data_IF_741328846781
#
_entry.id   IF_741328846781
#
_cell.length_a   1.000
_cell.length_b   1.000
_cell.length_c   1.000
_cell.angle_alpha   90.00
_cell.angle_beta   90.00
_cell.angle_gamma   90.00
#
_symmetry.space_group_name_H-M   'P 1'
#
loop_
_entity.id
_entity.type
_entity.pdbx_description
1 polymer ?
#
# COMPACT_ATOMS: atom_id res chain seq x y z
N UNK A 1 -0.66 11.54 -5.74
CA UNK A 1 0.04 11.08 -4.69
C UNK A 1 -0.68 11.50 -3.41
N UNK A 2 -0.51 12.82 -2.68
CA UNK A 2 -1.42 13.12 -1.31
C UNK A 2 -3.09 12.48 -1.88
N UNK A 3 -3.38 12.96 -2.79
CA UNK A 3 -5.21 12.57 -3.24
C UNK A 3 -5.15 11.05 -2.82
N UNK A 4 -4.12 10.14 -3.29
CA UNK A 4 -4.61 9.12 -3.56
C UNK A 4 -4.60 8.23 -2.19
N UNK A 5 -3.81 8.73 -1.22
CA UNK A 5 -3.54 8.11 -0.39
C UNK A 5 -4.79 8.93 1.01
N UNK A 6 -5.33 10.10 0.98
CA UNK A 6 -6.16 10.52 1.40
C UNK A 6 -7.49 10.17 0.67
N UNK A 7 -7.46 10.08 -0.75
CA UNK A 7 -8.96 9.08 -0.80
C UNK A 7 -9.20 7.66 -0.11
N UNK A 8 -7.80 7.09 -0.34
CA UNK A 8 -8.00 5.47 0.28
C UNK A 8 -8.26 5.65 2.15
N UNK A 9 -7.67 6.48 2.80
CA UNK A 9 -8.06 6.83 3.65
C UNK A 9 -8.86 6.89 3.94
N UNK A 10 -9.77 7.54 3.00
CA UNK A 10 -11.65 8.51 2.99
C UNK A 10 -12.52 6.95 3.15
N UNK A 11 -11.79 6.32 1.99
CA UNK A 11 -12.93 5.25 1.93
C UNK A 11 -12.83 4.16 2.60
N UNK A 12 -11.43 3.77 3.07
CA UNK A 12 -11.50 2.78 4.30
C UNK A 12 -12.54 3.32 5.58
N UNK A 13 -12.41 4.53 5.91
CA UNK A 13 -12.79 5.10 7.03
C UNK A 13 -14.76 5.07 7.08
N UNK A 14 -14.64 5.25 5.62
CA UNK A 14 -16.18 5.16 5.10
C UNK A 14 -16.76 3.67 4.81
N UNK A 15 -16.06 2.78 4.68
CA UNK A 15 -16.01 1.02 4.59
C UNK A 15 -16.71 0.37 5.84
N UNK A 16 -15.76 1.21 7.01
CA UNK A 16 -15.79 0.93 8.46
C UNK A 16 -17.05 0.96 9.66
N UNK A 17 -17.17 2.36 9.00
CA UNK A 17 -18.49 2.69 9.57
C UNK A 17 -19.95 2.54 8.78
N UNK A 18 -19.74 1.97 7.87
CA UNK A 18 -21.15 1.25 6.78
C UNK A 18 -20.87 0.01 7.29
N UNK A 19 -22.15 -0.65 7.51
CA UNK A 19 -22.86 -1.98 7.64
C UNK A 19 -23.01 -2.87 6.37
N UNK A 20 -22.39 -3.87 6.52
CA UNK A 20 -22.47 -4.57 5.05
C UNK A 20 -22.73 -5.88 5.39
N UNK A 21 -23.77 -6.29 6.30
CA UNK A 21 -24.42 -7.61 6.41
C UNK A 21 -25.70 -7.41 5.45
N UNK A 22 -26.06 -8.69 5.46
CA UNK A 22 -27.49 -9.00 4.23
C UNK A 22 -27.95 -10.05 5.16
N UNK A 23 -29.39 -9.98 5.68
CA UNK A 23 -30.00 -8.57 5.15
C UNK A 23 -29.88 -7.55 6.15
N UNK A 24 -29.90 -6.39 5.61
CA UNK A 24 -29.91 -5.30 6.88
C UNK A 24 -31.33 -4.96 7.29
N UNK A 25 -31.53 -5.24 8.95
CA UNK A 25 -33.16 -4.60 9.31
C UNK A 25 -33.51 -3.33 9.37
N UNK A 26 -34.49 -3.13 8.59
CA UNK A 26 -34.97 -1.82 9.15
C UNK A 26 -36.28 -1.99 10.12
N UNK A 27 -36.36 -0.64 10.87
CA UNK A 27 -37.67 -0.44 12.36
C UNK A 27 -38.61 0.50 11.43
N UNK A 28 -39.10 0.09 10.74
CA UNK A 28 -40.29 0.99 11.02
C UNK A 28 -41.58 0.42 11.64
N UNK A 29 -42.14 1.66 12.43
CA UNK A 29 -43.34 0.74 13.33
C UNK A 29 -43.10 0.60 14.35
N UNK A 30 -42.14 0.16 14.40
CA UNK A 30 -41.99 -1.32 16.06
C UNK A 30 -41.80 -2.33 15.39
N UNK A 31 -41.83 -2.19 13.87
CA UNK A 31 -41.39 -3.85 13.92
C UNK A 31 -40.08 -3.76 12.71
N UNK A 32 -39.19 -4.90 13.04
CA UNK A 32 -37.98 -4.92 12.39
C UNK A 32 -38.53 -5.64 11.06
N UNK A 33 -38.34 -5.30 9.57
CA UNK A 33 -38.09 -6.10 8.34
C UNK A 33 -36.67 -6.22 7.89
N UNK A 34 -36.39 -7.33 7.40
CA UNK A 34 -35.37 -7.56 6.42
C UNK A 34 -35.36 -6.90 5.06
N UNK A 35 -34.04 -5.72 4.88
CA UNK A 35 -33.74 -5.79 3.70
C UNK A 35 -32.64 -6.09 2.73
N UNK A 36 -33.17 -7.34 1.43
CA UNK A 36 -32.14 -7.48 0.71
C UNK A 36 -31.06 -6.96 0.01
N UNK A 37 -29.98 -6.46 0.14
CA UNK A 37 -29.30 -5.37 -0.71
C UNK A 37 -27.64 -5.98 -0.66
N UNK A 38 -27.07 -4.42 -0.94
CA UNK A 38 -25.58 -5.29 -1.62
C UNK A 38 -24.77 -4.14 -0.72
N UNK A 39 -24.59 -3.25 -0.36
CA UNK A 39 -23.69 -3.25 0.74
C UNK A 39 -22.30 -3.92 1.11
N UNK A 40 -22.26 -5.15 1.11
CA UNK A 40 -21.23 -6.28 1.12
C UNK A 40 -20.56 -5.45 0.22
N UNK A 41 -21.01 -4.81 -1.15
CA UNK A 41 -19.64 -4.89 -2.40
C UNK A 41 -19.39 -3.22 -1.58
N UNK A 42 -18.39 -2.79 -2.27
CA UNK A 42 -17.36 -1.56 -2.32
C UNK A 42 -16.73 -1.25 -3.43
N UNK A 43 -17.12 -1.03 -4.37
CA UNK A 43 -16.35 -0.42 -5.57
C UNK A 43 -15.51 0.42 -5.24
N UNK A 44 -15.80 1.55 -4.95
CA UNK A 44 -14.93 2.70 -4.22
C UNK A 44 -13.99 2.53 -3.86
N UNK A 45 -13.56 1.31 -2.45
CA UNK A 45 -12.85 1.03 -1.91
C UNK A 45 -11.87 0.24 -2.80
N UNK A 46 -12.09 -0.49 -3.83
CA UNK A 46 -11.28 -1.37 -4.85
C UNK A 46 -10.71 -0.24 -5.75
N UNK A 47 -11.34 0.74 -6.37
CA UNK A 47 -10.61 1.82 -7.26
C UNK A 47 -9.44 2.26 -6.83
N UNK A 48 -9.65 2.89 -5.04
CA UNK A 48 -8.73 3.47 -4.57
C UNK A 48 -8.06 2.62 -3.95
N UNK A 49 -7.90 1.43 -3.87
CA UNK A 49 -6.70 0.47 -3.64
C UNK A 49 -5.86 0.22 -4.45
N UNK A 50 -6.92 -0.10 -6.19
CA UNK A 50 -5.87 -0.20 -7.27
C UNK A 50 -5.20 0.74 -7.27
N UNK A 51 -5.92 2.18 -7.05
CA UNK A 51 -4.86 3.21 -7.46
C UNK A 51 -3.56 3.25 -6.45
N UNK A 52 -3.98 2.84 -5.08
CA UNK A 52 -3.04 2.72 -4.11
C UNK A 52 -1.63 2.03 -4.24
N UNK A 53 -1.91 0.70 -5.10
CA UNK A 53 -1.01 -0.07 -5.75
C UNK A 53 -0.28 0.40 -6.55
N UNK A 54 -0.58 1.06 -7.94
CA UNK A 54 0.18 1.61 -8.89
C UNK A 54 0.99 3.07 -8.64
N UNK A 55 0.20 3.31 -7.44
CA UNK A 55 1.64 4.43 -6.80
C UNK A 55 2.47 3.78 -6.16
N UNK A 56 2.30 3.02 -5.25
CA UNK A 56 3.76 2.17 -4.64
C UNK A 56 4.48 1.37 -5.85
N UNK A 57 3.61 0.96 -7.02
CA UNK A 57 4.39 0.42 -7.71
C UNK A 57 5.28 1.72 -8.23
N UNK A 58 5.00 2.54 -8.27
CA UNK A 58 5.95 4.24 -8.69
C UNK A 58 6.54 4.62 -8.10
N UNK A 59 6.26 4.73 -6.81
CA UNK A 59 7.33 4.78 -5.50
C UNK A 59 8.46 3.67 -6.03
N UNK A 60 8.41 2.50 -5.70
CA UNK A 60 9.38 1.78 -5.73
C UNK A 60 10.17 1.35 -7.05
N UNK A 61 9.64 2.06 -8.12
CA UNK A 61 10.37 2.07 -9.03
C UNK A 61 11.27 3.47 -9.47
N UNK A 62 10.71 4.50 -8.60
CA UNK A 62 11.78 5.80 -8.41
C UNK A 62 12.87 4.84 -7.59
N UNK A 63 12.61 4.87 -6.01
CA UNK A 63 13.92 4.36 -5.46
C UNK A 63 14.49 3.57 -6.16
N UNK A 64 13.69 1.98 -6.43
CA UNK A 64 15.30 1.59 -7.68
C UNK A 64 16.25 2.56 -8.36
N UNK A 65 15.73 3.53 -8.76
CA UNK A 65 16.82 4.66 -9.56
C UNK A 65 17.21 5.13 -8.73
N UNK A 66 16.80 5.74 -7.38
CA UNK A 66 18.30 6.22 -6.73
C UNK A 66 18.72 5.45 -6.09
N UNK A 67 18.90 4.02 -6.24
CA UNK A 67 19.70 3.13 -5.76
C UNK A 67 21.07 3.00 -6.76
N UNK A 68 20.65 2.98 -8.03
CA UNK A 68 21.41 3.05 -9.24
C UNK A 68 21.97 4.25 -9.33
N UNK A 69 21.30 5.41 -9.56
CA UNK A 69 22.41 6.41 -9.67
C UNK A 69 23.18 6.50 -8.27
N UNK A 70 22.28 6.09 -7.16
CA UNK A 70 23.86 6.95 -6.09
C UNK A 70 24.99 5.52 -6.15
N UNK A 71 24.59 4.18 -6.91
CA UNK A 71 25.79 3.74 -6.83
C UNK A 71 26.56 3.87 -8.20
N UNK A 72 25.94 4.65 -9.01
CA UNK A 72 26.96 5.19 -9.72
C UNK A 72 27.77 6.13 -9.52
N UNK A 73 27.21 6.91 -8.33
CA UNK A 73 27.95 8.08 -8.12
C UNK A 73 29.23 7.72 -7.28
N UNK A 74 28.87 6.86 -6.38
CA UNK A 74 30.06 6.12 -5.73
C UNK A 74 31.22 5.33 -6.77
N UNK A 75 31.01 4.96 -7.56
CA UNK A 75 31.52 3.78 -8.72
C UNK A 75 32.78 5.50 -9.38
N UNK A 76 31.90 6.58 -9.71
CA UNK A 76 32.81 7.91 -9.99
C UNK A 76 33.94 8.14 -9.09
N UNK A 77 33.41 8.33 -8.25
CA UNK A 77 34.26 8.58 -6.94
C UNK A 77 35.45 7.76 -6.18
N UNK A 78 35.11 6.67 -6.39
CA UNK A 78 35.52 5.06 -5.64
C UNK A 78 36.88 4.25 -7.10
N UNK A 79 36.69 4.87 -8.14
CA UNK A 79 36.78 4.43 -9.10
C UNK A 79 36.40 2.67 -9.65
N UNK A 80 37.54 2.13 -9.89
CA UNK A 80 36.84 0.74 -10.16
C UNK A 80 36.06 -0.26 -9.15
N UNK A 81 35.22 -0.28 -8.25
CA UNK A 81 34.90 -0.86 -6.59
C UNK A 81 33.45 -0.15 -7.14
N UNK A 82 32.79 -0.14 -8.17
CA UNK A 82 30.98 0.22 -8.59
C UNK A 82 30.65 -0.67 -7.53
N UNK A 83 29.60 -0.45 -6.44
CA UNK A 83 28.56 -1.93 -5.74
C UNK A 83 27.69 -2.08 -6.82
N UNK A 84 27.72 -3.06 -7.93
CA UNK A 84 26.73 -3.49 -8.58
C UNK A 84 25.73 -4.25 -8.29
N UNK A 85 26.15 -5.13 -6.88
CA UNK A 85 25.01 -5.56 -6.25
C UNK A 85 23.65 -5.38 -5.84
N UNK A 86 23.95 -3.79 -5.27
CA UNK A 86 22.18 -3.19 -4.26
C UNK A 86 21.53 -2.96 -5.84
N UNK A 87 21.82 -2.34 -6.59
CA UNK A 87 20.63 -2.30 -7.82
C UNK A 87 20.41 -3.18 -8.48
N UNK A 88 21.11 -4.62 -8.67
CA UNK A 88 20.67 -5.87 -8.77
C UNK A 88 19.36 -6.67 -8.01
N UNK A 89 19.42 -6.18 -6.37
CA UNK A 89 18.71 -6.50 -5.30
C UNK A 89 17.49 -5.78 -5.68
N UNK A 90 17.57 -4.48 -5.76
CA UNK A 90 16.50 -3.78 -6.02
C UNK A 90 15.66 -4.04 -7.33
N UNK A 91 16.44 -3.82 -8.40
CA UNK A 91 15.78 -4.40 -9.78
C UNK A 91 14.79 -5.55 -9.18
N UNK A 92 15.33 -6.83 -8.45
CA UNK A 92 14.46 -7.53 -8.37
C UNK A 92 13.49 -7.27 -7.62
N UNK A 93 13.61 -6.86 -6.78
CA UNK A 93 12.45 -6.46 -5.75
C UNK A 93 11.34 -5.90 -6.72
N UNK A 94 11.49 -4.77 -7.56
CA UNK A 94 10.66 -4.40 -8.19
C UNK A 94 10.02 -5.08 -9.19
N UNK A 95 10.74 -6.06 -9.61
CA UNK A 95 10.08 -7.51 -10.59
C UNK A 95 9.14 -8.32 -9.90
N UNK A 96 8.95 -8.06 -8.95
CA UNK A 96 8.24 -8.75 -7.87
C UNK A 96 7.01 -8.04 -7.78
N UNK A 97 7.55 -6.63 -7.31
CA UNK A 97 6.05 -5.61 -7.31
C UNK A 97 5.42 -5.46 -8.68
N UNK A 98 5.99 -5.65 -9.86
CA UNK A 98 4.97 -5.68 -11.14
C UNK A 98 4.71 -7.02 -11.19
N UNK A 99 5.09 -7.81 -11.19
CA UNK A 99 4.64 -9.09 -11.14
C UNK A 99 3.73 -9.92 -10.23
N UNK A 100 3.43 -9.18 -9.63
CA UNK A 100 2.60 -9.38 -8.73
C UNK A 100 1.30 -8.28 -8.74
N UNK A 101 1.69 -7.34 -9.90
CA UNK A 101 0.85 -6.01 -10.07
C UNK A 101 -0.39 -6.46 -11.44
N UNK A 102 -0.54 -7.58 -11.65
CA UNK A 102 -1.28 -8.24 -12.00
C UNK A 102 -2.84 -7.89 -11.18
N UNK A 103 -3.12 -6.72 -10.85
CA UNK A 103 -4.11 -5.99 -10.45
C UNK A 103 -5.94 -7.00 -10.63
N UNK A 104 -6.40 -7.14 -9.95
CA UNK A 104 -7.65 -8.10 -9.90
C UNK A 104 -8.58 -6.72 -10.65
N UNK A 105 -8.90 -6.90 -12.36
CA UNK A 105 -9.42 -5.79 -12.84
C UNK A 105 -10.78 -6.94 -12.98
N UNK A 106 -11.07 -8.08 -12.95
CA UNK A 106 -12.18 -9.02 -13.03
C UNK A 106 -13.26 -8.71 -11.92
N UNK A 107 -13.94 -7.84 -12.17
CA UNK A 107 -15.12 -7.33 -11.56
C UNK A 107 -16.07 -8.14 -12.04
N UNK A 108 -16.56 -8.58 -12.29
CA UNK A 108 -17.47 -9.70 -13.38
C UNK A 108 -17.13 -11.44 -12.94
N UNK A 109 -17.97 -12.10 -13.02
CA UNK A 109 -17.78 -13.39 -12.69
C UNK A 109 -19.27 -14.44 -12.52
N UNK A 110 -18.72 -15.98 -12.33
CA UNK A 110 -19.93 -16.45 -12.51
C UNK A 110 -19.78 -17.12 -11.03
N UNK A 111 -20.53 -16.18 -10.10
CA UNK A 111 -20.03 -17.25 -8.96
C UNK A 111 -21.52 -17.63 -8.73
N UNK A 112 -21.74 -18.94 -7.31
CA UNK A 112 -23.17 -18.99 -6.86
C UNK A 112 -23.97 -18.83 -7.64
N UNK A 113 -24.11 -19.71 -9.27
CA UNK A 113 -25.01 -19.92 -9.84
C UNK A 113 -25.73 -18.91 -10.70
N UNK A 114 -24.92 -17.73 -10.45
CA UNK A 114 -25.45 -16.35 -11.36
C UNK A 114 -26.15 -15.78 -10.29
N UNK A 115 -26.56 -16.48 -9.27
CA UNK A 115 -26.28 -15.11 -7.68
C UNK A 115 -24.99 -13.81 -7.41
N UNK A 116 -24.29 -14.25 -7.92
CA UNK A 116 -22.95 -13.42 -7.88
C UNK A 116 -22.20 -13.05 -9.45
N UNK A 117 -22.67 -12.36 -9.76
CA UNK A 117 -22.21 -11.84 -11.09
C UNK A 117 -21.34 -10.85 -10.98
N UNK A 118 -21.18 -10.06 -10.40
CA UNK A 118 -20.25 -9.40 -9.47
C UNK A 118 -19.22 -8.99 -8.43
N UNK A 119 -18.46 -8.85 -8.20
CA UNK A 119 -17.40 -8.57 -6.75
C UNK A 119 -16.46 -7.58 -7.25
N UNK A 120 -16.33 -7.11 -5.95
CA UNK A 120 -15.63 -6.23 -5.71
C UNK A 120 -13.85 -6.22 -5.80
N UNK A 121 -13.61 -7.04 -5.56
CA UNK A 121 -12.08 -7.73 -5.56
C UNK A 121 -11.23 -6.99 -4.43
N UNK A 122 -11.97 -6.07 -3.40
CA UNK A 122 -11.77 -5.44 -2.45
C UNK A 122 -10.47 -6.38 -1.58
N UNK A 123 -10.52 -7.11 -1.00
CA UNK A 123 -9.77 -8.36 -0.43
C UNK A 123 -9.07 -8.60 -0.77
N UNK A 124 -8.53 -9.03 -2.32
CA UNK A 124 -7.66 -9.45 -3.05
C UNK A 124 -6.51 -8.28 -3.47
N UNK A 125 -7.06 -6.86 -3.33
CA UNK A 125 -6.73 -5.80 -3.69
C UNK A 125 -5.82 -5.63 -2.33
N UNK A 126 -6.76 -5.61 -1.52
CA UNK A 126 -5.67 -5.12 -0.13
C UNK A 126 -4.43 -5.80 0.42
N UNK A 127 -4.37 -7.21 0.18
CA UNK A 127 -3.67 -8.26 0.07
C UNK A 127 -2.53 -7.77 -1.05
N UNK A 128 -2.54 -7.79 -1.52
CA UNK A 128 -1.98 -7.44 -3.18
C UNK A 128 -1.17 -5.54 -2.53
N UNK A 129 -1.96 -5.06 -2.15
CA UNK A 129 -1.05 -3.73 -1.58
C UNK A 129 -0.16 -4.13 -0.12
N UNK A 130 -0.80 -4.73 0.43
CA UNK A 130 0.05 -5.23 1.73
C UNK A 130 1.52 -5.82 1.51
N UNK A 131 1.37 -6.43 0.58
CA UNK A 131 2.44 -7.31 -0.33
C UNK A 131 3.34 -6.22 -0.81
N UNK A 132 3.20 -5.42 -1.60
CA UNK A 132 3.87 -4.41 -2.26
C UNK A 132 4.60 -3.38 -1.27
N UNK A 133 3.56 -3.38 -0.29
CA UNK A 133 4.40 -2.26 0.82
C UNK A 133 5.32 -2.83 1.65
N UNK A 134 5.47 -4.15 1.37
CA UNK A 134 6.59 -5.25 2.20
C UNK A 134 7.82 -4.96 1.14
N UNK A 135 7.16 -4.94 -0.21
CA UNK A 135 8.23 -4.72 -0.80
C UNK A 135 8.98 -3.92 -1.25
N UNK A 136 8.28 -2.51 -0.85
CA UNK A 136 8.91 -1.21 -0.61
C UNK A 136 10.03 -1.44 0.74
N UNK A 137 9.74 -1.42 2.07
CA UNK A 137 10.03 -2.42 2.88
C UNK A 137 11.81 -3.02 2.72
N UNK A 138 11.58 -3.65 1.71
CA UNK A 138 12.64 -4.26 1.27
C UNK A 138 13.65 -3.54 0.49
N UNK A 139 12.97 -2.58 -0.36
CA UNK A 139 13.94 -1.29 -0.86
C UNK A 139 14.66 -0.15 -0.10
N UNK A 140 13.58 0.06 1.10
CA UNK A 140 14.69 0.56 2.74
C UNK A 140 15.40 -0.37 2.80
N UNK A 141 15.01 -1.50 3.13
CA UNK A 141 16.65 -2.11 3.46
C UNK A 141 18.13 -2.12 2.95
N UNK A 142 17.65 -2.48 1.40
CA UNK A 142 18.89 -1.97 0.26
C UNK A 142 19.71 -0.84 0.80
N UNK A 143 18.75 0.29 0.56
CA UNK A 143 19.23 1.89 0.58
C UNK A 143 19.67 2.10 1.88
N UNK A 144 19.34 1.29 3.41
CA UNK A 144 20.12 1.80 4.50
C UNK A 144 21.55 1.01 4.34
N UNK A 145 21.38 -0.25 4.01
CA UNK A 145 22.49 -1.44 3.87
C UNK A 145 23.38 -0.34 3.15
N UNK A 146 23.17 0.45 1.87
CA UNK A 146 24.53 0.88 1.28
C UNK A 146 24.67 2.35 1.57
N UNK A 147 23.64 3.02 1.89
CA UNK A 147 24.16 3.92 2.43
C UNK A 147 25.34 3.43 3.45
N UNK A 148 24.75 2.96 4.90
CA UNK A 148 25.62 2.71 5.63
C UNK A 148 27.07 2.52 5.50
N UNK A 149 26.96 1.35 4.23
CA UNK A 149 28.48 1.02 4.10
C UNK A 149 29.46 1.70 3.67
N UNK A 150 28.60 3.17 2.75
CA UNK A 150 29.91 3.93 1.87
C UNK A 150 29.97 5.39 2.55
N UNK A 151 29.67 4.98 3.94
CA UNK A 151 29.17 6.55 5.02
C UNK A 151 28.86 7.88 4.10
N UNK A 152 27.71 7.20 3.10
CA UNK A 152 26.43 8.56 2.57
C UNK A 152 25.81 8.75 3.52
N UNK A 153 25.93 10.50 3.74
CA UNK A 153 24.88 10.72 4.79
C UNK A 153 24.08 10.35 4.78
N UNK A 154 23.66 9.08 6.33
CA UNK A 154 22.78 9.17 6.88
C UNK A 154 21.77 10.20 6.85
N UNK A 155 21.10 10.90 6.53
CA UNK A 155 20.21 12.09 6.51
C UNK A 155 20.06 11.75 8.57
N UNK A 156 20.36 12.45 9.05
CA UNK A 156 20.31 12.15 10.27
C UNK A 156 18.97 11.60 11.11
N UNK A 157 19.11 10.70 12.21
CA UNK A 157 18.39 10.13 12.78
C UNK A 157 17.26 10.85 13.10
N UNK A 158 16.37 12.07 12.51
CA UNK A 158 15.25 12.22 12.39
C UNK A 158 13.91 12.18 11.40
N UNK A 159 13.36 10.98 10.97
CA UNK A 159 12.88 10.86 9.85
C UNK A 159 13.69 10.09 9.11
N UNK A 160 13.89 8.48 8.38
CA UNK A 160 14.37 7.46 7.72
C UNK A 160 14.23 8.20 6.00
N UNK A 161 15.33 8.65 5.63
CA UNK A 161 15.25 8.93 4.00
C UNK A 161 14.30 8.59 3.23
N UNK A 162 13.80 7.18 3.50
CA UNK A 162 12.17 6.88 3.18
C UNK A 162 11.09 7.86 3.65
N UNK A 163 11.10 7.86 4.83
CA UNK A 163 10.11 9.02 5.16
C UNK A 163 9.87 10.23 4.89
N UNK A 164 11.19 10.79 4.68
CA UNK A 164 11.22 12.14 3.54
C UNK A 164 10.73 11.54 2.39
N UNK A 165 11.47 10.86 1.34
CA UNK A 165 11.15 10.75 0.25
C UNK A 165 9.14 10.32 0.18
N UNK A 166 9.04 9.42 0.92
CA UNK A 166 7.29 9.48 1.35
C UNK A 166 6.51 10.48 1.06
N UNK A 167 7.13 11.34 1.79
CA UNK A 167 6.63 12.75 2.48
C UNK A 167 6.91 13.91 1.25
N UNK A 168 7.73 14.27 0.54
CA UNK A 168 7.96 14.54 -0.70
C UNK A 168 7.23 14.17 -1.80
N UNK A 169 6.87 12.52 -1.91
CA UNK A 169 6.25 12.69 -3.10
C UNK A 169 4.70 12.45 -2.89
N UNK A 170 4.46 11.84 -1.51
CA UNK A 170 2.97 11.92 -0.87
C UNK A 170 2.62 13.67 -0.54
N UNK A 171 3.64 14.32 -0.46
CA UNK A 171 2.98 16.03 -0.41
C UNK A 171 2.98 16.70 1.13
N UNK A 172 3.12 15.01 1.67
CA UNK A 172 3.06 15.74 3.31
C UNK A 172 4.15 16.00 4.26
N UNK A 173 3.91 17.37 4.37
CA UNK A 173 5.05 18.16 5.17
C UNK A 173 5.25 17.55 6.82
N UNK A 174 6.15 17.61 7.30
CA UNK A 174 6.00 17.21 8.98
C UNK A 174 5.00 18.25 10.08
N UNK A 175 4.64 19.40 9.54
CA UNK A 175 3.87 20.01 9.80
C UNK A 175 2.18 19.27 9.83
N UNK A 176 1.75 18.49 8.76
CA UNK A 176 0.47 17.93 8.30
C UNK A 176 0.17 16.91 9.20
N UNK A 177 0.81 15.77 9.55
CA UNK A 177 0.55 14.74 10.04
C UNK A 177 1.10 14.96 11.59
N UNK A 178 0.06 15.46 12.42
CA UNK A 178 0.90 14.95 14.38
C UNK A 178 1.30 13.56 14.24
N UNK A 179 2.25 13.47 14.34
CA UNK A 179 3.01 11.74 14.75
C UNK A 179 1.96 11.01 14.91
N UNK A 180 1.03 11.16 15.99
CA UNK A 180 -0.56 10.40 15.76
C UNK A 180 -1.22 9.76 14.35
N UNK A 181 -1.11 10.63 13.40
CA UNK A 181 -2.17 9.92 12.73
C UNK A 181 -1.00 9.11 11.33
N UNK A 182 -0.52 9.15 11.56
CA UNK A 182 0.16 8.12 10.84
C UNK A 182 0.96 6.64 11.31
N UNK A 183 1.31 6.88 12.59
CA UNK A 183 1.41 5.87 13.65
C UNK A 183 0.04 5.39 14.08
N UNK A 184 -0.76 5.85 13.98
CA UNK A 184 -2.46 5.48 13.74
C UNK A 184 -2.67 4.41 12.17
N UNK A 185 -2.46 5.37 11.28
CA UNK A 185 -2.65 5.08 10.49
C UNK A 185 -2.22 4.03 9.60
N UNK A 186 -0.70 3.91 9.98
CA UNK A 186 0.38 2.20 10.00
C UNK A 186 -0.26 1.17 11.16
N UNK A 187 -0.91 2.11 12.44
CA UNK A 187 -1.82 0.89 13.30
C UNK A 187 -2.76 0.02 13.52
N UNK A 188 -3.88 0.76 12.47
CA UNK A 188 -4.94 0.90 12.05
C UNK A 188 -4.71 -0.13 10.84
N UNK A 189 -3.34 0.09 9.56
CA UNK A 189 -3.63 -1.16 8.79
C UNK A 189 -3.15 -2.04 9.53
N UNK A 190 -2.03 -2.04 10.58
CA UNK A 190 -1.40 -3.68 10.99
C UNK A 190 -2.43 -4.39 11.81
N UNK A 191 -3.62 -3.55 12.61
CA UNK A 191 -5.02 -3.90 13.36
C UNK A 191 -5.98 -4.60 12.27
N UNK A 192 -5.99 -3.85 11.21
CA UNK A 192 -7.34 -4.74 9.98
C UNK A 192 -6.13 -5.97 9.48
N UNK A 193 -5.07 -5.84 9.43
CA UNK A 193 -4.12 -7.14 8.82
C UNK A 193 -3.91 -8.48 9.83
N UNK A 194 -3.73 -7.60 10.99
CA UNK A 194 -3.82 -9.27 12.82
C UNK A 194 -4.93 -9.50 12.93
N UNK A 195 -6.16 -8.86 12.77
CA UNK A 195 -7.92 -9.85 13.02
C UNK A 195 -8.04 -10.30 11.88
N UNK A 196 -7.44 -10.24 10.43
CA UNK A 196 -7.47 -11.04 9.61
C UNK A 196 -6.81 -12.73 9.48
N UNK A 197 -5.62 -12.59 10.37
CA UNK A 197 -5.08 -13.98 10.50
C UNK A 197 -5.75 -14.79 11.42
N UNK A 198 -6.37 -13.83 12.25
CA UNK A 198 -6.91 -14.42 13.95
C UNK A 198 -8.56 -15.00 13.22
N UNK A 199 -8.61 -15.41 12.13
CA UNK A 199 -9.84 -15.43 11.32
C UNK A 199 -9.24 -16.99 10.60
N UNK A 200 -8.60 -17.22 10.16
CA UNK A 200 -8.03 -17.66 9.29
C UNK A 200 -7.33 -19.25 9.92
N UNK A 201 -7.28 -19.18 11.22
CA UNK A 201 -6.67 -20.12 12.56
C UNK A 201 -7.87 -20.57 12.87
#
# INVERSE_FOLDING_TARGET
MVRTVSRLGESVESRLQTPSANPLWAVSTGQAQPQSQASFLDFNLSFDLAAAIELVGLIGGLWQRLIEHTCADIGKQEGAHVPVQPPKAAQVVVDRMTGAGNSPRRFTGQESQGVEDLRDMSLQLTLTLHTQLTELDNLQQIWQQLSAKYNQPARSSEGSFGRRFLEIFLGCSQDTFSNVDAEQLLQTLEVACSGLNSQMA
#
